data_IF_442633661464
#
_entry.id   IF_442633661464
#
_cell.length_a   1.000
_cell.length_b   1.000
_cell.length_c   1.000
_cell.angle_alpha   90.00
_cell.angle_beta   90.00
_cell.angle_gamma   90.00
#
_symmetry.space_group_name_H-M   'P 1'
#
loop_
_entity.id
_entity.type
_entity.pdbx_description
1 polymer ?
#
# COMPACT_ATOMS: atom_id res chain seq x y z
N UNK A 1 14.46 -35.08 7.08
CA UNK A 1 13.98 -33.95 7.22
C UNK A 1 12.54 -32.95 6.96
N UNK A 2 11.88 -33.78 6.96
CA UNK A 2 10.67 -33.51 6.72
C UNK A 2 9.44 -31.98 7.54
N UNK A 3 9.89 -32.00 8.74
CA UNK A 3 9.12 -30.86 9.65
C UNK A 3 9.92 -29.37 9.05
N UNK A 4 11.11 -29.09 8.89
CA UNK A 4 11.82 -27.91 8.57
C UNK A 4 11.53 -27.51 6.85
N UNK A 5 11.05 -28.79 6.20
CA UNK A 5 10.41 -27.97 4.93
C UNK A 5 8.92 -27.88 5.18
N UNK A 6 7.95 -28.37 5.87
CA UNK A 6 7.08 -27.93 6.16
C UNK A 6 6.33 -26.64 6.82
N UNK A 7 7.64 -26.45 7.64
CA UNK A 7 7.66 -24.67 8.08
C UNK A 7 7.88 -23.93 7.29
N UNK A 8 8.72 -23.90 6.33
CA UNK A 8 9.18 -23.35 5.45
C UNK A 8 8.11 -22.80 4.60
N UNK A 9 7.27 -24.18 4.02
CA UNK A 9 6.17 -23.93 3.07
C UNK A 9 5.02 -23.17 3.75
N UNK A 10 4.91 -23.54 4.77
CA UNK A 10 3.81 -22.20 5.55
C UNK A 10 4.37 -20.99 6.00
N UNK A 11 5.56 -20.56 6.15
CA UNK A 11 5.91 -19.20 5.85
C UNK A 11 6.20 -18.68 4.83
N UNK A 12 6.10 -19.44 3.97
CA UNK A 12 6.28 -18.87 2.41
C UNK A 12 4.47 -18.03 2.01
N UNK A 13 3.69 -19.33 2.26
CA UNK A 13 2.17 -18.95 2.63
C UNK A 13 1.53 -17.74 3.57
N UNK A 14 2.21 -17.92 4.20
CA UNK A 14 1.63 -16.66 5.21
C UNK A 14 2.18 -15.57 4.60
N UNK A 15 3.32 -15.09 4.25
CA UNK A 15 3.95 -14.13 3.26
C UNK A 15 3.33 -13.55 2.52
N UNK A 16 3.12 -14.43 1.20
CA UNK A 16 2.06 -13.95 0.04
C UNK A 16 1.13 -14.10 0.79
N UNK A 17 0.16 -14.50 2.05
CA UNK A 17 -0.98 -13.42 2.09
C UNK A 17 -1.26 -12.40 3.11
N UNK A 18 0.02 -11.94 3.33
CA UNK A 18 0.46 -10.33 3.84
C UNK A 18 0.48 -10.19 3.46
N UNK A 19 0.98 -10.14 1.69
CA UNK A 19 1.32 -9.36 0.79
C UNK A 19 0.49 -9.14 -0.06
N UNK A 20 -1.10 -9.94 -0.24
CA UNK A 20 -2.34 -9.85 -0.51
C UNK A 20 -3.13 -8.87 0.25
N UNK A 21 -2.70 -9.02 1.53
CA UNK A 21 -3.68 -8.50 2.66
C UNK A 21 -3.26 -6.87 2.32
N UNK A 22 -2.13 -6.66 2.59
CA UNK A 22 -1.78 -5.16 2.26
C UNK A 22 -1.66 -4.49 1.17
N UNK A 23 -2.03 -5.34 -0.02
CA UNK A 23 -2.24 -4.33 -1.49
C UNK A 23 -3.69 -4.20 -1.51
N UNK A 24 -4.48 -5.27 -0.95
CA UNK A 24 -6.05 -4.65 -0.61
C UNK A 24 -6.28 -4.07 0.15
N UNK A 25 -5.63 -3.95 1.58
CA UNK A 25 -6.04 -2.47 2.28
C UNK A 25 -5.62 -1.09 1.84
N UNK A 26 -4.25 -1.28 1.31
CA UNK A 26 -3.65 0.10 0.51
C UNK A 26 -4.52 0.63 -0.52
N UNK A 27 -4.66 -0.01 -1.49
CA UNK A 27 -6.22 0.29 -2.28
C UNK A 27 -7.11 0.99 -1.97
N UNK A 28 -8.18 -0.19 -0.74
CA UNK A 28 -9.20 0.68 -0.13
C UNK A 28 -8.67 2.03 0.64
N UNK A 29 -7.62 2.13 1.11
CA UNK A 29 -7.31 3.37 2.13
C UNK A 29 -7.02 4.45 0.70
N UNK A 30 -6.51 4.10 -0.10
CA UNK A 30 -6.05 4.79 -1.11
C UNK A 30 -7.63 5.63 -1.63
N UNK A 31 -8.35 4.78 -2.21
CA UNK A 31 -10.08 5.22 -2.79
C UNK A 31 -10.63 6.00 -2.01
N UNK A 32 -10.52 5.53 -0.40
CA UNK A 32 -10.71 6.63 0.48
C UNK A 32 -10.56 7.59 0.61
N UNK A 33 -9.35 8.06 0.88
CA UNK A 33 -8.61 8.78 0.80
C UNK A 33 -9.23 9.99 -0.36
N UNK A 34 -8.95 9.13 -1.59
CA UNK A 34 -9.27 9.53 -2.71
C UNK A 34 -11.06 10.90 -2.77
N UNK A 35 -11.72 9.48 -1.97
CA UNK A 35 -12.79 10.04 -2.30
C UNK A 35 -13.58 11.15 -1.28
N UNK A 36 -12.65 11.08 -0.16
CA UNK A 36 -12.79 11.99 0.96
C UNK A 36 -12.31 13.76 0.58
N UNK A 37 -11.38 13.39 -0.50
CA UNK A 37 -10.90 14.95 -1.05
C UNK A 37 -12.10 15.30 -2.16
N UNK A 38 -12.15 14.59 -3.27
CA UNK A 38 -13.36 14.90 -4.07
C UNK A 38 -14.74 15.46 -3.09
N UNK A 39 -15.40 14.67 -2.24
CA UNK A 39 -16.68 14.77 -1.37
C UNK A 39 -16.65 15.88 -0.99
N UNK A 40 -15.47 16.22 -0.01
CA UNK A 40 -15.23 17.41 0.60
C UNK A 40 -14.31 18.63 0.17
N UNK A 41 -13.74 18.46 -0.60
CA UNK A 41 -12.67 19.19 -0.76
C UNK A 41 -11.67 19.33 -0.07
N UNK A 42 -11.02 18.42 0.50
CA UNK A 42 -9.96 18.40 1.68
C UNK A 42 -8.75 17.88 0.93
N UNK A 43 -7.65 18.26 1.31
CA UNK A 43 -6.61 18.95 1.19
C UNK A 43 -6.06 17.35 1.68
N UNK A 44 -5.52 15.67 0.91
CA UNK A 44 -5.57 14.71 1.76
C UNK A 44 -4.36 14.36 0.90
N UNK A 45 -3.37 13.81 2.24
CA UNK A 45 -2.01 13.32 1.60
C UNK A 45 -1.98 11.75 2.73
N UNK A 46 -1.31 10.56 1.83
CA UNK A 46 -1.57 9.56 2.77
C UNK A 46 -0.07 8.80 2.08
N UNK A 47 1.19 8.40 3.33
CA UNK A 47 2.49 7.99 2.74
C UNK A 47 2.15 6.79 3.82
N UNK A 48 2.18 5.43 2.74
CA UNK A 48 2.79 4.34 3.28
C UNK A 48 4.18 3.71 3.53
N UNK A 49 4.50 3.50 4.12
CA UNK A 49 6.42 2.89 3.83
C UNK A 49 6.57 1.22 4.56
N UNK A 50 6.63 0.53 3.56
CA UNK A 50 6.77 -1.09 3.76
C UNK A 50 7.75 -1.66 2.92
N UNK A 51 8.95 -2.16 3.78
CA UNK A 51 9.96 -2.94 3.12
C UNK A 51 10.60 -1.95 1.69
N UNK A 52 11.32 -0.86 2.87
CA UNK A 52 11.81 -0.40 1.45
C UNK A 52 10.94 0.59 0.62
N UNK A 53 10.11 0.34 0.67
CA UNK A 53 8.69 0.97 -0.66
C UNK A 53 8.40 1.94 -0.19
N UNK A 54 8.04 3.09 -0.96
CA UNK A 54 7.15 4.08 -0.12
C UNK A 54 5.33 4.03 -1.48
N UNK A 55 4.63 4.59 -0.54
CA UNK A 55 3.26 4.26 -1.35
C UNK A 55 2.71 5.60 -1.28
N UNK A 56 2.32 6.89 -2.01
CA UNK A 56 1.52 8.21 -1.90
C UNK A 56 0.61 8.17 -2.52
N UNK A 57 -0.52 8.83 -1.59
CA UNK A 57 -1.56 9.44 -2.92
C UNK A 57 -1.62 10.79 -2.52
N UNK A 58 -1.35 11.83 -3.09
CA UNK A 58 -1.29 13.39 -2.71
C UNK A 58 -2.65 13.52 -3.60
N UNK A 59 -3.27 14.55 -2.82
CA UNK A 59 -4.49 15.13 -3.58
C UNK A 59 -4.54 16.54 -2.55
N UNK A 60 -4.05 17.37 -3.78
CA UNK A 60 -4.18 18.93 -3.66
C UNK A 60 -4.95 19.74 -4.50
N UNK A 61 -5.66 20.59 -4.24
CA UNK A 61 -6.63 21.31 -5.14
C UNK A 61 -5.40 22.17 -5.68
N UNK A 62 -4.72 21.83 -7.43
CA UNK A 62 -4.06 22.68 -8.34
C UNK A 62 -3.20 21.69 -8.98
N UNK A 63 -2.99 20.30 -8.79
CA UNK A 63 -2.05 19.93 -9.62
C UNK A 63 -1.27 18.32 -9.40
N UNK A 64 -1.31 17.91 -10.80
CA UNK A 64 -0.52 16.68 -10.50
C UNK A 64 -1.38 15.37 -10.35
N UNK A 65 -1.28 14.14 -11.02
CA UNK A 65 -1.95 12.93 -10.73
C UNK A 65 -1.82 12.33 -9.13
N UNK A 66 -2.78 12.01 -8.75
CA UNK A 66 -2.55 12.02 -7.58
C UNK A 66 -1.93 10.75 -7.14
N UNK A 67 -1.87 10.06 -8.06
CA UNK A 67 -1.32 8.30 -7.51
C UNK A 67 0.53 8.51 -7.91
N UNK A 68 1.44 8.34 -7.23
CA UNK A 68 2.62 8.19 -7.40
C UNK A 68 3.23 7.24 -6.24
N UNK A 69 3.47 5.97 -7.60
CA UNK A 69 3.92 4.65 -6.96
C UNK A 69 5.91 5.20 -7.18
N UNK A 70 6.22 5.61 -6.24
CA UNK A 70 8.10 5.90 -5.60
C UNK A 70 8.24 4.82 -5.45
N UNK A 71 9.04 3.89 -6.31
CA UNK A 71 10.32 3.46 -5.43
C UNK A 71 11.76 4.06 -5.38
N UNK A 72 11.53 4.19 -4.07
CA UNK A 72 12.97 4.49 -3.65
C UNK A 72 14.15 3.56 -3.16
N UNK A 73 14.57 3.57 -4.23
CA UNK A 73 16.48 2.61 -4.26
C UNK A 73 16.91 3.40 -3.55
N UNK A 74 17.10 2.76 -1.91
CA UNK A 74 18.21 3.19 -0.88
C UNK A 74 19.69 2.95 -1.36
#
# INVERSE_FOLDING_TARGET
>A
MPESESRLRIHRQNAKRERTRFYRRKKSLFKSGYDLHKQCHAEVHILIRKNGRSYILSCAEGGKSPFSDQAMVL
#
